data_IF_736214835699
#
_entry.id   IF_736214835699
#
_cell.length_a   1.000
_cell.length_b   1.000
_cell.length_c   1.000
_cell.angle_alpha   90.00
_cell.angle_beta   90.00
_cell.angle_gamma   90.00
#
_symmetry.space_group_name_H-M   'P 1'
#
loop_
_entity.id
_entity.type
_entity.pdbx_description
1 polymer ?
#
# COMPACT_ATOMS: atom_id res chain seq x y z
N UNK A 1 13.73 -1.41 -13.23
CA UNK A 1 14.58 -2.19 -13.53
C UNK A 1 13.49 -3.64 -14.11
N UNK A 2 12.66 -4.36 -13.83
CA UNK A 2 12.38 -5.07 -14.52
C UNK A 2 12.12 -5.08 -15.65
N UNK A 3 11.71 -4.01 -16.13
CA UNK A 3 11.06 -3.70 -17.59
C UNK A 3 12.10 -3.48 -18.67
N UNK A 4 13.35 -3.29 -17.74
CA UNK A 4 14.75 -2.84 -18.44
C UNK A 4 15.66 -4.57 -19.01
N UNK A 5 15.47 -5.38 -18.36
CA UNK A 5 15.67 -6.89 -18.16
C UNK A 5 15.13 -7.80 -19.05
N UNK A 6 13.76 -7.45 -18.78
CA UNK A 6 13.09 -7.96 -19.92
C UNK A 6 13.11 -7.39 -21.06
N UNK A 7 13.04 -6.31 -21.57
CA UNK A 7 12.85 -5.81 -23.07
C UNK A 7 14.42 -5.68 -23.83
N UNK A 8 15.35 -5.61 -23.03
CA UNK A 8 16.89 -5.27 -23.50
C UNK A 8 17.47 -6.20 -23.10
N UNK A 9 17.64 -7.10 -24.36
CA UNK A 9 18.71 -8.47 -24.89
C UNK A 9 20.13 -8.51 -23.69
N UNK A 10 20.70 -7.01 -23.95
CA UNK A 10 22.11 -6.46 -23.90
C UNK A 10 22.06 -6.58 -22.82
N UNK A 11 21.04 -5.52 -22.08
CA UNK A 11 21.15 -5.45 -20.59
C UNK A 11 21.17 -6.37 -19.59
N UNK A 12 20.23 -7.41 -19.84
CA UNK A 12 20.24 -9.01 -19.52
C UNK A 12 21.57 -9.32 -19.41
N UNK A 13 22.13 -9.97 -20.53
CA UNK A 13 23.61 -10.09 -21.47
C UNK A 13 24.42 -9.99 -19.87
N UNK A 14 24.58 -8.12 -19.77
CA UNK A 14 25.21 -7.69 -18.77
C UNK A 14 24.70 -8.19 -16.96
N UNK A 15 23.52 -8.40 -16.78
CA UNK A 15 23.48 -8.89 -15.60
C UNK A 15 24.04 -9.86 -14.98
N UNK A 16 23.04 -10.87 -16.13
CA UNK A 16 23.98 -12.63 -15.86
C UNK A 16 25.57 -12.55 -16.01
N UNK A 17 26.11 -11.75 -16.58
CA UNK A 17 27.64 -11.43 -16.38
C UNK A 17 28.21 -11.51 -14.63
N UNK A 18 27.82 -10.29 -14.26
CA UNK A 18 28.21 -9.61 -12.94
C UNK A 18 27.55 -9.72 -11.73
N UNK A 19 25.68 -9.83 -12.07
CA UNK A 19 25.19 -10.45 -11.18
C UNK A 19 25.63 -11.51 -10.18
N UNK A 20 25.58 -11.55 -8.74
CA UNK A 20 26.25 -12.43 -7.95
C UNK A 20 27.52 -13.39 -7.66
N UNK A 21 29.06 -12.06 -8.26
CA UNK A 21 29.91 -12.74 -8.53
C UNK A 21 30.34 -12.43 -6.69
N UNK A 22 31.79 -12.50 -6.58
CA UNK A 22 32.60 -11.98 -5.37
C UNK A 22 32.62 -11.11 -5.09
N UNK A 23 32.91 -10.20 -6.39
CA UNK A 23 32.79 -8.44 -6.43
C UNK A 23 31.82 -7.60 -5.69
N UNK A 24 30.35 -8.44 -5.70
CA UNK A 24 29.24 -8.10 -5.43
C UNK A 24 29.17 -8.54 -4.18
N UNK A 25 29.29 -9.15 -3.73
CA UNK A 25 29.30 -9.91 -2.38
C UNK A 25 27.87 -10.81 -2.58
N UNK A 26 28.24 -11.50 -4.01
CA UNK A 26 26.98 -12.49 -4.19
C UNK A 26 25.75 -12.02 -4.33
N UNK A 27 25.19 -10.73 -4.16
CA UNK A 27 24.58 -10.00 -4.43
C UNK A 27 23.96 -9.71 -5.89
N UNK A 28 22.64 -9.25 -6.45
CA UNK A 28 22.16 -9.20 -7.74
C UNK A 28 22.53 -7.95 -7.82
N UNK A 29 21.84 -6.81 -8.86
CA UNK A 29 22.28 -5.53 -9.08
C UNK A 29 20.86 -4.98 -8.24
N UNK A 30 19.69 -5.38 -7.93
CA UNK A 30 18.15 -5.22 -7.29
C UNK A 30 18.51 -5.13 -6.36
N UNK A 31 19.17 -5.94 -5.01
CA UNK A 31 19.92 -6.33 -3.92
C UNK A 31 20.87 -4.85 -3.74
N UNK A 32 21.72 -4.79 -4.62
CA UNK A 32 23.32 -3.91 -4.25
C UNK A 32 22.46 -2.34 -3.94
N UNK A 33 21.18 -2.46 -5.12
CA UNK A 33 20.72 -0.95 -4.98
C UNK A 33 19.66 -0.73 -3.89
N UNK A 34 19.53 -1.87 -2.63
CA UNK A 34 18.86 -1.76 -1.51
C UNK A 34 19.82 -1.25 -0.56
N UNK A 35 20.77 -1.61 -1.09
CA UNK A 35 21.96 -1.34 0.19
C UNK A 35 21.81 -0.28 1.05
N UNK A 36 22.07 0.94 0.41
CA UNK A 36 22.11 2.41 0.98
C UNK A 36 21.01 2.76 1.88
N UNK A 37 19.63 2.10 1.26
CA UNK A 37 18.88 2.33 2.55
C UNK A 37 18.32 1.46 3.79
N UNK A 38 18.99 -0.07 3.16
CA UNK A 38 19.12 -0.67 4.16
C UNK A 38 20.01 -0.36 5.36
N UNK A 39 20.99 -0.09 4.81
CA UNK A 39 22.32 0.52 5.60
C UNK A 39 22.06 1.32 6.90
N UNK A 40 21.21 2.84 6.74
CA UNK A 40 20.79 3.59 7.24
C UNK A 40 19.48 3.05 8.49
N UNK A 41 18.75 1.91 8.38
CA UNK A 41 18.24 1.27 9.24
C UNK A 41 19.11 0.38 10.44
N UNK A 42 20.23 0.13 9.75
CA UNK A 42 21.16 -0.82 10.93
C UNK A 42 22.06 0.54 12.01
N UNK A 43 22.34 1.78 11.40
CA UNK A 43 22.91 2.70 11.81
C UNK A 43 22.36 3.59 13.20
N UNK A 44 21.28 3.82 13.19
CA UNK A 44 20.40 4.25 14.07
C UNK A 44 20.63 3.10 15.69
N UNK A 45 20.16 1.61 15.37
CA UNK A 45 20.21 0.91 16.65
C UNK A 45 22.05 0.87 17.05
N UNK A 46 22.96 0.96 15.82
CA UNK A 46 24.19 0.74 16.24
C UNK A 46 25.29 2.33 17.18
N UNK A 47 23.79 3.30 16.63
CA UNK A 47 24.17 4.60 17.77
C UNK A 47 23.98 4.38 18.82
N UNK A 48 22.67 4.18 18.74
CA UNK A 48 22.10 3.51 20.38
C UNK A 48 22.67 2.99 21.12
N UNK A 49 23.19 1.92 20.64
CA UNK A 49 24.10 1.16 21.30
C UNK A 49 24.98 1.76 22.00
N UNK A 50 25.80 2.29 21.24
CA UNK A 50 27.43 2.77 21.15
C UNK A 50 27.17 4.24 22.52
N UNK A 51 25.97 4.93 21.96
CA UNK A 51 25.46 5.94 23.20
C UNK A 51 25.07 5.62 24.62
N UNK A 52 24.36 4.03 24.45
CA UNK A 52 23.77 3.40 25.88
C UNK A 52 25.31 3.29 26.83
N UNK A 53 26.28 2.48 25.77
CA UNK A 53 27.44 2.16 26.74
C UNK A 53 28.98 3.10 26.85
N UNK A 54 28.56 4.34 26.66
CA UNK A 54 29.50 5.40 26.90
C UNK A 54 28.82 6.32 27.99
N UNK A 55 29.93 6.70 28.64
CA UNK A 55 30.22 7.12 29.90
C UNK A 55 29.40 8.45 30.07
N UNK A 56 28.59 8.89 31.10
CA UNK A 56 28.08 10.18 30.52
C UNK A 56 29.39 11.72 30.29
N UNK A 57 30.51 11.47 31.17
CA UNK A 57 31.26 12.41 31.02
C UNK A 57 32.33 12.03 29.92
N UNK A 58 32.04 11.19 29.19
CA UNK A 58 32.90 10.65 27.90
C UNK A 58 32.48 12.23 27.10
N UNK A 59 34.11 12.68 26.40
CA UNK A 59 34.03 14.46 25.64
C UNK A 59 32.75 13.72 24.23
N UNK A 60 32.84 12.83 24.01
CA UNK A 60 32.05 12.39 22.92
C UNK A 60 30.98 11.95 22.95
N UNK A 61 30.18 11.53 24.06
CA UNK A 61 28.80 11.66 24.12
C UNK A 61 27.82 12.55 23.53
N UNK A 62 28.28 14.03 23.80
CA UNK A 62 27.48 14.71 22.98
C UNK A 62 27.55 14.57 21.76
N UNK A 63 28.49 14.42 20.80
CA UNK A 63 28.58 14.34 19.48
C UNK A 63 27.39 12.72 19.05
N UNK A 64 27.60 11.84 19.79
CA UNK A 64 27.26 10.81 20.11
C UNK A 64 25.39 10.93 19.35
N UNK A 65 25.46 11.52 20.45
CA UNK A 65 23.95 12.52 20.55
C UNK A 65 23.26 12.96 19.18
N UNK A 66 23.89 13.80 18.69
CA UNK A 66 23.42 14.60 18.00
C UNK A 66 23.56 13.71 16.74
N UNK A 67 24.47 12.78 16.35
CA UNK A 67 24.72 12.08 15.31
C UNK A 67 23.27 10.77 15.55
N UNK A 68 23.05 10.08 16.52
CA UNK A 68 22.13 9.36 17.04
C UNK A 68 20.52 10.61 16.31
N UNK A 69 20.28 11.76 16.46
CA UNK A 69 19.04 12.48 16.07
C UNK A 69 18.89 12.63 14.63
N UNK A 70 20.10 12.74 14.12
CA UNK A 70 20.53 13.22 12.90
C UNK A 70 20.09 11.97 11.99
N UNK A 71 20.33 10.66 12.20
CA UNK A 71 20.37 9.55 11.50
C UNK A 71 19.22 9.22 11.78
N UNK A 72 18.48 9.65 12.78
CA UNK A 72 16.92 8.91 12.97
C UNK A 72 16.04 9.71 12.06
N UNK A 73 16.42 11.05 12.16
CA UNK A 73 15.57 12.09 11.42
C UNK A 73 15.62 11.86 9.53
N UNK A 74 16.58 11.51 9.37
CA UNK A 74 17.07 11.53 8.15
C UNK A 74 16.73 9.03 7.69
N UNK A 75 16.47 8.38 8.72
CA UNK A 75 15.84 7.42 8.52
C UNK A 75 14.35 7.51 8.13
N UNK A 76 13.77 8.50 9.44
CA UNK A 76 12.31 8.12 8.84
C UNK A 76 11.73 9.22 7.78
N UNK A 77 12.78 10.09 7.50
CA UNK A 77 12.00 10.85 6.20
C UNK A 77 12.36 9.87 4.88
N UNK A 78 13.55 9.12 4.76
CA UNK A 78 13.41 7.92 3.66
C UNK A 78 12.47 6.50 3.98
N UNK A 79 12.10 6.73 5.40
CA UNK A 79 10.98 5.86 5.02
C UNK A 79 9.90 6.68 4.95
N UNK A 80 9.45 7.83 4.95
CA UNK A 80 7.99 8.54 4.48
C UNK A 80 8.32 8.44 3.45
N UNK A 81 9.44 8.89 1.99
CA UNK A 81 9.57 8.90 0.94
C UNK A 81 9.36 7.63 0.29
N UNK A 82 9.91 6.46 1.00
CA UNK A 82 9.42 5.47 0.17
C UNK A 82 7.47 5.07 0.83
N UNK A 83 7.42 4.85 1.39
CA UNK A 83 5.75 4.87 1.86
C UNK A 83 4.88 5.69 1.00
N UNK A 84 5.42 6.77 0.21
CA UNK A 84 4.85 7.86 -0.29
C UNK A 84 5.14 7.14 -1.79
N UNK A 85 6.16 6.90 -2.32
CA UNK A 85 6.56 6.21 -3.45
C UNK A 85 5.32 4.76 -3.51
N UNK A 86 5.37 4.36 -2.80
CA UNK A 86 4.57 2.53 -2.66
C UNK A 86 3.13 3.13 -2.67
N UNK A 87 2.76 3.95 -1.84
CA UNK A 87 1.04 4.94 -2.03
C UNK A 87 1.20 5.34 -3.69
N UNK A 88 1.53 6.11 -4.34
CA UNK A 88 1.67 6.66 -5.38
C UNK A 88 1.12 5.74 -6.61
N UNK A 89 2.03 4.38 -6.67
CA UNK A 89 2.14 3.03 -7.12
C UNK A 89 0.61 2.18 -6.92
N UNK A 90 0.41 2.52 -5.94
CA UNK A 90 -0.89 1.74 -5.12
C UNK A 90 -2.48 2.72 -5.89
N UNK A 91 -1.54 3.75 -6.24
CA UNK A 91 -3.38 4.28 -6.36
C UNK A 91 -3.23 4.29 -8.05
N UNK A 92 -1.93 4.71 -8.39
CA UNK A 92 -1.91 4.63 -10.43
C UNK A 92 -2.46 2.98 -10.40
N UNK A 93 -2.16 1.92 -9.73
CA UNK A 93 -2.48 0.32 -9.58
C UNK A 93 -4.33 -0.08 -9.70
N UNK A 94 -4.73 0.78 -8.58
CA UNK A 94 -6.35 0.91 -8.33
C UNK A 94 -6.87 2.02 -8.98
N UNK A 95 -6.32 2.86 -9.90
CA UNK A 95 -6.76 3.61 -11.09
C UNK A 95 -6.87 2.94 -12.36
N UNK A 96 -6.08 2.12 -12.36
CA UNK A 96 -6.27 0.58 -13.87
C UNK A 96 -7.19 -0.03 -13.63
N UNK A 97 -7.75 -0.19 -12.47
CA UNK A 97 -8.21 -1.34 -11.89
C UNK A 97 -10.21 -1.34 -12.26
N UNK A 98 -10.08 0.29 -11.88
CA UNK A 98 -11.62 0.68 -11.88
C UNK A 98 -12.11 0.98 -13.32
N UNK A 99 -12.41 0.92 -14.02
CA UNK A 99 -13.06 1.37 -15.01
C UNK A 99 -13.91 2.67 -14.67
N UNK A 100 -13.51 3.83 -15.60
CA UNK A 100 -14.35 4.68 -15.72
C UNK A 100 -14.18 5.97 -14.21
N UNK A 101 -13.23 5.81 -13.56
CA UNK A 101 -12.55 6.04 -12.44
C UNK A 101 -11.95 7.46 -12.51
N UNK A 102 -12.55 8.69 -11.95
CA UNK A 102 -12.32 10.09 -12.04
C UNK A 102 -10.38 10.04 -11.76
N UNK A 103 -9.51 11.10 -11.86
CA UNK A 103 -8.42 11.01 -10.85
C UNK A 103 -8.17 10.54 -9.62
N UNK A 104 -7.95 9.67 -9.23
CA UNK A 104 -7.40 9.21 -8.11
C UNK A 104 -6.31 9.75 -7.39
N UNK A 105 -5.44 10.91 -8.06
CA UNK A 105 -4.56 10.98 -7.84
C UNK A 105 -4.75 13.04 -7.37
N UNK A 106 -5.43 12.88 -6.17
CA UNK A 106 -4.83 14.26 -5.27
C UNK A 106 -3.98 14.38 -4.03
N UNK A 107 -3.63 14.96 -3.97
CA UNK A 107 -2.81 15.74 -2.60
C UNK A 107 -1.96 14.02 -2.01
N UNK A 108 -1.88 13.58 -0.72
CA UNK A 108 -1.66 13.21 0.03
C UNK A 108 -3.02 12.01 -0.10
N UNK A 109 -3.19 11.54 -0.92
CA UNK A 109 -4.56 10.33 -1.00
C UNK A 109 -3.42 8.57 -0.97
N UNK A 110 -3.94 8.20 -0.09
CA UNK A 110 -3.34 6.58 -0.23
C UNK A 110 -4.49 5.77 -0.14
N UNK A 111 -3.99 4.48 -0.59
CA UNK A 111 -5.16 3.37 -0.49
C UNK A 111 -4.94 2.94 1.24
N UNK A 112 -6.14 2.58 1.72
CA UNK A 112 -5.93 1.79 3.49
C UNK A 112 -6.78 0.57 3.07
N UNK A 113 -7.98 0.10 2.32
CA UNK A 113 -8.53 -1.10 2.58
C UNK A 113 -9.20 -1.34 0.58
N UNK A 114 -9.27 -2.43 0.60
CA UNK A 114 -10.20 -2.51 -0.27
C UNK A 114 -11.34 -3.84 0.18
N UNK A 115 -12.37 -3.89 -0.50
CA UNK A 115 -13.07 -5.12 0.22
C UNK A 115 -14.23 -4.96 -0.86
N UNK A 116 -14.67 -6.63 -0.95
CA UNK A 116 -15.79 -6.57 -1.78
C UNK A 116 -17.08 -7.08 -1.10
N UNK A 117 -18.08 -6.33 -1.49
CA UNK A 117 -19.72 -6.68 -0.59
C UNK A 117 -20.76 -7.03 -1.15
N UNK A 118 -21.51 -7.26 -0.66
CA UNK A 118 -23.08 -6.87 -1.06
C UNK A 118 -23.43 -6.03 -0.39
N UNK A 119 -24.08 -5.19 -1.91
CA UNK A 119 -25.24 -4.28 -1.99
C UNK A 119 -26.34 -4.65 -1.49
N UNK A 120 -27.38 -4.50 0.15
CA UNK A 120 -28.44 -5.06 0.33
C UNK A 120 -29.45 -3.72 0.38
N UNK A 121 -30.49 -3.65 -0.14
CA UNK A 121 -31.67 -2.91 -0.02
C UNK A 121 -32.84 -3.22 1.20
N UNK A 122 -33.05 -2.53 1.92
CA UNK A 122 -34.66 -2.87 3.27
C UNK A 122 -35.59 -1.68 2.47
N UNK A 123 -36.85 -1.95 1.61
CA UNK A 123 -37.42 -0.94 1.41
C UNK A 123 -38.24 -0.61 2.39
N UNK A 124 -38.58 -0.92 3.61
CA UNK A 124 -39.07 -0.93 4.55
C UNK A 124 -38.41 -0.74 5.88
N UNK A 125 -37.87 0.95 5.90
CA UNK A 125 -37.19 1.88 7.27
C UNK A 125 -38.10 1.64 8.33
N UNK A 126 -39.25 1.84 8.10
CA UNK A 126 -40.48 1.61 9.60
C UNK A 126 -39.78 0.46 10.28
N UNK A 127 -39.68 -0.45 10.17
CA UNK A 127 -39.53 -1.68 10.95
C UNK A 127 -38.47 -1.65 11.87
N UNK A 128 -38.49 -2.08 12.94
CA UNK A 128 -37.85 -2.65 13.92
C UNK A 128 -36.37 -3.36 13.29
N UNK A 129 -34.99 -3.29 13.48
CA UNK A 129 -33.67 -3.72 12.42
C UNK A 129 -33.79 -5.25 12.89
N UNK A 130 -34.37 -5.86 14.13
CA UNK A 130 -34.75 -6.95 14.11
C UNK A 130 -35.67 -7.76 13.27
N UNK A 131 -36.40 -7.03 12.49
CA UNK A 131 -37.22 -7.94 11.88
C UNK A 131 -36.99 -7.43 10.12
N UNK A 132 -35.96 -6.27 9.94
CA UNK A 132 -35.75 -6.00 8.61
C UNK A 132 -35.35 -7.08 7.73
N UNK A 133 -35.92 -7.80 6.58
CA UNK A 133 -35.36 -8.35 5.26
C UNK A 133 -35.00 -7.41 3.99
N UNK A 134 -33.62 -7.64 4.17
CA UNK A 134 -32.50 -7.31 2.98
C UNK A 134 -32.75 -8.03 1.98
N UNK A 135 -32.43 -7.34 0.79
CA UNK A 135 -32.33 -8.06 -0.48
C UNK A 135 -31.48 -7.71 -1.22
N UNK A 136 -30.66 -8.35 -1.94
CA UNK A 136 -29.59 -8.64 -2.02
C UNK A 136 -29.55 -7.65 -3.81
N UNK A 137 -28.88 -6.51 -3.85
CA UNK A 137 -28.78 -5.63 -4.77
C UNK A 137 -27.78 -5.46 -6.21
N UNK A 138 -27.05 -6.37 -5.98
CA UNK A 138 -25.67 -6.58 -6.57
C UNK A 138 -24.40 -6.20 -6.07
N UNK A 139 -23.02 -6.89 -6.50
CA UNK A 139 -22.02 -6.65 -5.64
C UNK A 139 -21.44 -5.51 -6.19
N UNK A 140 -20.30 -4.96 -4.83
CA UNK A 140 -19.88 -4.18 -4.94
C UNK A 140 -18.00 -4.12 -4.42
N UNK A 141 -17.70 -3.15 -4.67
CA UNK A 141 -16.55 -3.30 -4.48
C UNK A 141 -16.06 -1.55 -3.98
N UNK A 142 -15.49 -1.80 -2.89
CA UNK A 142 -15.53 -0.69 -1.99
C UNK A 142 -13.83 -0.29 -2.03
N UNK A 143 -13.10 0.63 -2.11
CA UNK A 143 -11.97 1.19 -2.19
C UNK A 143 -11.83 2.48 -1.08
N UNK A 144 -11.40 2.18 -0.13
CA UNK A 144 -10.86 3.30 1.17
C UNK A 144 -10.04 3.78 1.23
N UNK A 145 -9.45 5.27 0.94
CA UNK A 145 -8.43 6.26 1.29
C UNK A 145 -8.41 7.02 2.27
N UNK A 146 -7.81 7.36 2.20
CA UNK A 146 -7.17 8.50 4.02
C UNK A 146 -8.92 9.54 4.01
N UNK A 147 -9.01 9.70 2.97
CA UNK A 147 -10.13 11.26 2.66
C UNK A 147 -12.16 10.80 1.88
N UNK A 148 -11.46 9.76 1.10
CA UNK A 148 -12.55 9.05 0.26
C UNK A 148 -13.08 7.97 0.12
N UNK A 149 -14.03 7.09 -0.13
CA UNK A 149 -14.51 6.09 -0.20
C UNK A 149 -14.72 6.20 -1.75
N UNK A 150 -14.56 5.08 -2.64
CA UNK A 150 -14.77 5.02 -4.03
C UNK A 150 -15.55 3.77 -3.79
N UNK A 151 -16.68 3.58 -4.55
CA UNK A 151 -17.69 2.99 -4.79
C UNK A 151 -17.78 2.70 -6.29
N UNK A 152 -17.69 1.17 -5.82
CA UNK A 152 -17.71 0.07 -7.76
C UNK A 152 -18.39 -0.95 -8.32
N UNK A 153 -18.97 -1.32 -8.74
CA UNK A 153 -20.27 -2.19 -9.23
C UNK A 153 -18.75 -3.05 -9.68
N UNK A 154 -19.10 -4.45 -8.83
CA UNK A 154 -18.15 -5.87 -9.88
C UNK A 154 -19.13 -6.52 -10.05
N UNK A 155 -18.67 -6.40 -11.74
CA UNK A 155 -19.33 -7.63 -12.54
C UNK A 155 -18.09 -9.03 -12.59
N UNK A 156 -18.67 -9.70 -12.59
CA UNK A 156 -18.36 -11.09 -13.13
C UNK A 156 -18.58 -11.80 -14.75
N UNK A 157 -17.19 -11.46 -15.10
CA UNK A 157 -17.38 -12.30 -16.56
C UNK A 157 -17.07 -13.83 -16.57
N UNK A 158 -17.62 -14.59 -17.04
CA UNK A 158 -17.31 -15.77 -17.37
C UNK A 158 -17.01 -15.30 -19.20
N UNK A 159 -15.72 -15.80 -19.07
CA UNK A 159 -15.48 -16.09 -21.03
C UNK A 159 -16.13 -18.35 -20.73
N UNK A 160 -16.35 -18.58 -22.08
CA UNK A 160 -16.86 -19.41 -22.52
C UNK A 160 -15.19 -20.33 -22.59
N UNK A 161 -15.16 -21.40 -22.50
CA UNK A 161 -13.39 -22.07 -22.37
C UNK A 161 -12.68 -21.77 -21.65
N UNK A 162 -12.55 -20.36 -20.59
CA UNK A 162 -11.59 -20.21 -19.84
C UNK A 162 -11.96 -20.50 -18.31
N UNK A 163 -10.90 -21.60 -17.81
CA UNK A 163 -10.78 -21.45 -16.43
C UNK A 163 -10.30 -20.43 -15.10
N UNK A 164 -10.76 -18.54 -15.79
CA UNK A 164 -10.06 -17.58 -15.54
C UNK A 164 -11.95 -16.58 -15.54
N UNK A 165 -11.88 -16.52 -14.20
CA UNK A 165 -12.98 -15.89 -14.06
C UNK A 165 -12.40 -14.29 -14.07
N UNK A 166 -12.90 -13.27 -14.56
CA UNK A 166 -12.57 -11.84 -14.95
C UNK A 166 -13.61 -11.29 -14.10
N UNK A 167 -13.02 -10.45 -13.32
CA UNK A 167 -13.43 -9.67 -12.14
C UNK A 167 -13.64 -8.18 -12.49
N UNK A 168 -14.18 -7.50 -12.98
CA UNK A 168 -13.94 -5.92 -13.46
C UNK A 168 -14.44 -4.77 -12.26
N UNK A 169 -14.21 -3.62 -12.01
CA UNK A 169 -15.04 -2.60 -11.16
C UNK A 169 -14.82 -1.75 -11.98
N UNK A 170 -16.55 -1.39 -12.15
CA UNK A 170 -16.87 -0.30 -13.08
C UNK A 170 -16.97 1.01 -11.69
N UNK A 171 -16.83 2.26 -12.07
CA UNK A 171 -16.94 3.47 -10.99
C UNK A 171 -18.43 3.76 -10.88
N UNK A 172 -18.93 4.11 -9.35
CA UNK A 172 -20.41 4.63 -9.61
C UNK A 172 -20.02 5.84 -8.37
N UNK A 173 -19.69 5.71 -7.62
CA UNK A 173 -19.49 6.90 -7.11
C UNK A 173 -17.97 7.10 -5.96
N UNK A 174 -17.89 8.49 -5.59
CA UNK A 174 -16.82 8.88 -4.83
C UNK A 174 -17.44 9.80 -3.78
N UNK A 175 -17.40 9.30 -2.21
CA UNK A 175 -17.41 9.97 -1.13
C UNK A 175 -16.93 10.25 0.00
N UNK A 176 -16.44 11.71 -0.23
CA UNK A 176 -16.03 11.85 1.02
C UNK A 176 -16.22 11.30 2.93
N UNK A 177 -14.69 10.71 3.33
CA UNK A 177 -15.31 10.15 4.52
C UNK A 177 -16.09 10.66 5.47
N UNK A 178 -15.52 12.56 5.51
CA UNK A 178 -16.53 13.80 6.70
C UNK A 178 -17.93 13.22 6.30
N UNK A 179 -18.45 13.01 5.23
CA UNK A 179 -20.11 12.78 5.02
C UNK A 179 -20.20 11.44 5.26
N UNK A 180 -19.70 10.12 5.89
CA UNK A 180 -19.84 8.97 5.83
C UNK A 180 -20.37 9.02 7.23
N UNK A 181 -21.71 8.44 7.68
CA UNK A 181 -21.80 7.96 8.92
C UNK A 181 -22.12 6.24 8.65
N UNK A 182 -21.77 5.76 10.25
CA UNK A 182 -21.16 4.10 9.81
C UNK A 182 -22.21 3.43 10.92
N UNK A 183 -23.20 2.76 10.69
CA UNK A 183 -23.54 1.94 11.84
C UNK A 183 -23.41 -0.10 12.04
N UNK A 184 -23.59 -0.39 12.68
CA UNK A 184 -23.13 -1.74 12.97
C UNK A 184 -24.63 -2.29 13.00
N UNK A 185 -24.88 -3.21 11.87
CA UNK A 185 -26.23 -4.23 11.90
C UNK A 185 -25.57 -4.96 12.66
N UNK A 186 -26.37 -5.47 13.89
CA UNK A 186 -25.95 -6.51 14.81
C UNK A 186 -27.11 -7.81 13.88
N UNK A 187 -26.23 -8.91 13.61
CA UNK A 187 -26.61 -9.82 13.36
C UNK A 187 -28.17 -10.84 13.94
N UNK A 188 -28.71 -10.74 13.39
CA UNK A 188 -30.07 -11.09 14.00
C UNK A 188 -30.53 -12.50 14.04
N UNK A 189 -29.78 -13.08 13.19
CA UNK A 189 -29.87 -14.81 14.11
C UNK A 189 -28.52 -15.54 15.22
N UNK A 190 -29.14 -15.63 16.13
CA UNK A 190 -28.31 -16.66 16.84
C UNK A 190 -29.08 -17.82 17.41
#
# INVERSE_FOLDING_TARGET
MPQCREKIPAFRAFLKRHDRTLATGMLSLPELLLLPSSRIEEYVPLLQALLRHTAPEHPDRPQLSTALDTLSHYRDFVRKVKQGADGEAKILETQRLIQGCPSLREGNRHLIAVQEVALLSCPDVQIAVSLRVYEHMGDMGLFLFNDVLVLTQRSVSHLPFSYAQRTSHTFLASVFLRGLAVHDITDTKC
#
